data_IF_967334791788
#
_entry.id   IF_967334791788
#
_cell.length_a   1.000
_cell.length_b   1.000
_cell.length_c   1.000
_cell.angle_alpha   90.00
_cell.angle_beta   90.00
_cell.angle_gamma   90.00
#
_symmetry.space_group_name_H-M   'P 1'
#
loop_
_entity.id
_entity.type
_entity.pdbx_description
1 polymer ?
#
# COMPACT_ATOMS: atom_id res chain seq x y z
N UNK A 1 -3.78 11.43 -32.25
CA UNK A 1 -3.21 12.05 -30.91
C UNK A 1 -2.17 10.78 -30.61
N UNK A 2 -0.56 10.76 -30.68
CA UNK A 2 -0.26 9.09 -30.09
C UNK A 2 -0.18 9.34 -28.63
N UNK A 3 -0.79 8.68 -27.68
CA UNK A 3 -0.30 8.66 -26.45
C UNK A 3 1.23 8.79 -26.07
N UNK A 4 1.61 9.84 -25.12
CA UNK A 4 3.35 9.89 -24.10
C UNK A 4 3.20 8.52 -24.30
N UNK A 5 4.44 7.98 -25.07
CA UNK A 5 4.52 6.46 -24.12
C UNK A 5 5.40 6.58 -23.11
N UNK A 6 6.35 7.60 -22.71
CA UNK A 6 7.84 8.03 -22.25
C UNK A 6 7.91 8.71 -21.55
N UNK A 7 7.58 9.11 -20.51
CA UNK A 7 7.81 10.59 -19.52
C UNK A 7 9.05 10.27 -18.72
N UNK A 8 10.08 10.93 -18.65
CA UNK A 8 11.47 10.45 -17.87
C UNK A 8 11.28 12.29 -16.94
N UNK A 9 11.18 11.55 -15.62
CA UNK A 9 10.98 13.07 -15.01
C UNK A 9 11.71 13.16 -13.72
N UNK A 10 12.47 11.38 -13.75
CA UNK A 10 13.69 11.74 -12.38
C UNK A 10 14.18 13.01 -12.09
N UNK A 11 14.90 13.52 -10.83
CA UNK A 11 15.29 14.44 -10.51
C UNK A 11 15.08 16.08 -11.18
N UNK A 12 13.80 16.04 -11.37
CA UNK A 12 13.38 17.55 -11.98
C UNK A 12 12.74 18.04 -10.46
N UNK A 13 13.14 19.55 -10.36
CA UNK A 13 12.38 20.17 -9.59
C UNK A 13 10.81 20.81 -9.99
N UNK A 14 10.09 20.31 -9.83
CA UNK A 14 8.67 20.19 -10.40
C UNK A 14 7.84 20.56 -9.02
N UNK A 15 7.73 22.20 -9.34
CA UNK A 15 6.83 22.69 -8.51
C UNK A 15 5.51 22.22 -8.45
N UNK A 16 4.72 22.61 -7.78
CA UNK A 16 2.93 22.07 -7.39
C UNK A 16 2.08 22.52 -8.78
N UNK A 17 2.43 23.17 -8.92
CA UNK A 17 1.71 24.07 -10.51
C UNK A 17 2.18 22.38 -11.85
N UNK A 18 3.55 22.74 -11.97
CA UNK A 18 4.24 21.76 -13.16
C UNK A 18 3.62 20.48 -12.94
N UNK A 19 3.89 19.70 -11.30
CA UNK A 19 2.55 18.80 -11.49
C UNK A 19 1.52 18.80 -11.53
N UNK A 20 0.75 20.01 -11.33
CA UNK A 20 -0.65 19.71 -11.68
C UNK A 20 -0.67 19.85 -13.05
N UNK A 21 -0.56 20.66 -14.49
CA UNK A 21 0.14 20.69 -15.47
C UNK A 21 0.41 19.56 -16.31
N UNK A 22 0.88 18.63 -15.22
CA UNK A 22 2.15 16.77 -15.70
C UNK A 22 0.72 16.74 -15.63
N UNK A 23 -0.38 16.41 -14.44
CA UNK A 23 -1.45 15.67 -14.20
C UNK A 23 -2.59 15.71 -14.98
N UNK A 24 -2.88 16.84 -15.67
CA UNK A 24 -3.36 17.57 -16.24
C UNK A 24 -3.49 17.04 -17.66
N UNK A 25 -2.30 16.49 -17.99
CA UNK A 25 -1.52 16.22 -19.41
C UNK A 25 -1.47 14.88 -19.90
N UNK A 26 -1.28 14.14 -18.22
CA UNK A 26 -1.85 12.64 -18.25
C UNK A 26 -2.89 12.05 -17.96
N UNK A 27 -3.85 12.67 -17.64
CA UNK A 27 -5.14 12.42 -17.03
C UNK A 27 -5.83 11.16 -18.41
N UNK A 28 -5.96 12.24 -20.12
CA UNK A 28 -5.85 11.26 -21.06
C UNK A 28 -5.10 10.35 -21.65
N UNK A 29 -4.42 9.87 -20.62
CA UNK A 29 -2.89 9.22 -21.07
C UNK A 29 -3.44 7.37 -20.38
N UNK A 30 -3.24 6.41 -21.23
CA UNK A 30 -3.86 5.15 -20.62
C UNK A 30 -2.43 4.59 -20.06
N UNK A 31 -1.18 5.30 -20.65
CA UNK A 31 0.07 4.41 -20.35
C UNK A 31 1.15 5.27 -20.07
N UNK A 32 2.03 4.91 -19.03
CA UNK A 32 3.06 6.03 -18.51
C UNK A 32 4.13 4.96 -17.94
N UNK A 33 5.76 5.82 -18.95
CA UNK A 33 6.66 4.47 -19.00
C UNK A 33 7.39 5.78 -17.98
N UNK A 34 8.01 4.82 -16.78
CA UNK A 34 9.15 5.73 -16.36
C UNK A 34 10.13 4.79 -16.04
N UNK A 35 11.34 5.01 -16.54
CA UNK A 35 12.43 3.79 -16.55
C UNK A 35 12.25 2.56 -17.34
N UNK A 36 11.28 2.34 -18.16
CA UNK A 36 10.77 1.24 -18.59
C UNK A 36 9.74 0.61 -17.75
N UNK A 37 9.63 0.82 -16.40
CA UNK A 37 8.55 0.37 -15.82
C UNK A 37 6.84 1.26 -15.98
N UNK A 38 6.20 0.13 -16.31
CA UNK A 38 4.80 0.38 -16.92
C UNK A 38 4.03 0.33 -15.62
N UNK A 39 2.79 1.63 -15.49
CA UNK A 39 1.91 1.25 -14.74
C UNK A 39 0.61 1.23 -15.37
N UNK A 40 0.03 0.10 -14.23
CA UNK A 40 -1.51 -0.08 -15.00
C UNK A 40 -2.50 0.21 -14.07
N UNK A 41 -3.80 0.94 -13.98
CA UNK A 41 -4.50 0.94 -13.01
C UNK A 41 -6.11 0.52 -13.76
N UNK A 42 -6.69 -0.07 -12.20
CA UNK A 42 -8.12 -0.27 -12.51
C UNK A 42 -8.89 -0.05 -11.05
N UNK A 43 -10.29 0.13 -11.34
CA UNK A 43 -11.02 0.34 -10.21
C UNK A 43 -12.06 -0.70 -10.22
N UNK A 44 -12.27 -1.40 -9.23
CA UNK A 44 -12.44 -3.21 -9.05
C UNK A 44 -14.02 -2.67 -8.15
N UNK A 45 -15.24 -2.98 -8.55
CA UNK A 45 -16.29 -3.12 -7.28
C UNK A 45 -16.56 -4.21 -6.97
N UNK A 46 -16.34 -3.50 -4.91
CA UNK A 46 -16.42 -4.71 -4.22
C UNK A 46 -17.55 -4.67 -3.66
N UNK A 47 -18.18 -5.60 -2.97
CA UNK A 47 -19.86 -5.55 -1.97
C UNK A 47 -18.97 -4.25 -0.85
N UNK A 48 -19.92 -3.27 -0.32
CA UNK A 48 -19.82 -2.51 0.75
C UNK A 48 -20.08 -3.26 1.84
N UNK A 49 -20.50 -4.50 2.17
CA UNK A 49 -20.66 -5.45 2.96
C UNK A 49 -21.01 -7.28 3.05
N UNK A 50 -20.02 -7.73 3.28
CA UNK A 50 -19.41 -9.11 3.33
C UNK A 50 -20.38 -10.02 3.97
N UNK A 51 -21.41 -9.31 5.21
CA UNK A 51 -22.01 -10.22 5.82
C UNK A 51 -22.93 -10.41 5.36
N UNK A 52 -23.87 -9.90 4.66
CA UNK A 52 -24.94 -10.72 3.40
C UNK A 52 -24.86 -12.04 2.73
N UNK A 53 -25.11 -13.01 3.41
CA UNK A 53 -24.93 -14.50 2.81
C UNK A 53 -25.29 -14.51 1.30
N UNK A 54 -26.34 -13.61 0.92
CA UNK A 54 -26.63 -13.44 -0.83
C UNK A 54 -26.18 -12.52 -1.37
N UNK A 55 -24.61 -12.38 -1.97
CA UNK A 55 -24.17 -11.50 -2.85
C UNK A 55 -25.17 -11.08 -4.26
N UNK A 56 -26.11 -12.00 -4.59
CA UNK A 56 -27.14 -11.49 -5.66
C UNK A 56 -27.94 -10.17 -4.87
N UNK A 57 -28.06 -9.70 -3.83
CA UNK A 57 -28.86 -8.61 -2.82
C UNK A 57 -27.91 -7.78 -2.79
N UNK A 58 -26.66 -7.64 -2.60
CA UNK A 58 -25.34 -6.59 -2.14
C UNK A 58 -25.83 -5.42 -3.52
N UNK A 59 -26.58 -4.72 -3.58
CA UNK A 59 -26.78 -3.24 -4.28
C UNK A 59 -26.12 -2.26 -4.35
N UNK A 60 -25.48 -2.35 -2.94
CA UNK A 60 -24.30 -1.04 -2.85
C UNK A 60 -22.36 -1.85 -2.97
N UNK A 61 -21.93 -1.18 -4.08
CA UNK A 61 -20.39 -1.52 -4.16
C UNK A 61 -19.62 -0.45 -3.71
N UNK A 62 -18.66 -0.59 -3.56
CA UNK A 62 -16.99 0.61 -3.63
C UNK A 62 -16.19 0.25 -4.47
N UNK A 63 -15.55 1.33 -4.94
CA UNK A 63 -14.19 1.40 -5.95
C UNK A 63 -13.51 1.02 -4.81
N UNK A 64 -12.62 -0.15 -6.15
CA UNK A 64 -11.36 0.22 -4.90
C UNK A 64 -10.00 0.48 -6.02
N UNK A 65 -9.02 1.11 -5.98
CA UNK A 65 -8.50 1.16 -6.73
C UNK A 65 -6.88 0.18 -6.57
N UNK A 66 -6.46 -0.58 -8.14
CA UNK A 66 -5.58 -1.40 -7.90
C UNK A 66 -4.21 -0.84 -8.86
N UNK A 67 -3.08 -0.62 -8.31
CA UNK A 67 -1.98 -0.17 -9.39
C UNK A 67 -1.13 -1.36 -9.57
N UNK A 68 -0.89 -2.09 -10.59
CA UNK A 68 0.10 -2.67 -11.29
C UNK A 68 1.43 -2.31 -11.34
N UNK A 69 2.76 -1.94 -11.58
CA UNK A 69 4.29 -2.00 -11.32
C UNK A 69 4.71 -3.39 -12.63
N UNK A 70 5.16 -2.65 -13.77
CA UNK A 70 5.62 -3.89 -14.37
C UNK A 70 6.86 -3.23 -16.00
N UNK A 71 8.33 -4.56 -15.44
CA UNK A 71 8.59 -3.85 -16.80
C UNK A 71 8.39 -4.33 -17.87
N UNK A 72 8.13 -2.94 -19.04
CA UNK A 72 8.14 -3.36 -20.47
C UNK A 72 8.55 -4.32 -21.17
N UNK A 73 7.96 -4.96 -21.49
CA UNK A 73 8.79 -6.68 -22.29
C UNK A 73 8.33 -8.17 -21.32
N UNK A 74 8.37 -7.89 -19.78
CA UNK A 74 8.26 -8.85 -18.57
C UNK A 74 6.60 -9.25 -18.18
N UNK A 75 5.68 -9.15 -18.69
CA UNK A 75 4.44 -8.78 -18.15
C UNK A 75 4.06 -10.29 -17.61
N UNK A 76 4.44 -10.93 -18.67
CA UNK A 76 3.40 -12.74 -18.38
C UNK A 76 4.38 -13.23 -17.94
N UNK A 77 6.02 -13.02 -16.95
CA UNK A 77 6.96 -13.93 -16.45
C UNK A 77 7.52 -13.43 -14.97
N UNK A 78 6.91 -12.38 -14.80
CA UNK A 78 7.25 -11.93 -13.54
C UNK A 78 6.68 -12.37 -12.05
N UNK A 79 7.06 -12.92 -11.15
CA UNK A 79 6.14 -12.88 -9.66
C UNK A 79 5.57 -11.95 -9.74
N UNK A 80 4.10 -11.76 -8.52
CA UNK A 80 3.30 -11.16 -8.74
C UNK A 80 3.44 -10.95 -7.20
N UNK A 81 4.02 -9.53 -6.72
CA UNK A 81 3.94 -8.72 -5.26
C UNK A 81 2.70 -7.90 -4.93
N UNK A 82 2.27 -8.07 -4.19
CA UNK A 82 0.90 -7.12 -3.87
C UNK A 82 2.19 -7.04 -2.54
N UNK A 83 2.05 -5.11 -2.44
CA UNK A 83 2.23 -4.76 -1.52
C UNK A 83 0.78 -3.75 -0.46
N UNK A 84 0.67 -3.81 -0.16
CA UNK A 84 -0.57 -3.36 0.93
C UNK A 84 -0.01 -2.40 2.32
N UNK A 85 0.07 -1.21 1.89
CA UNK A 85 0.37 0.00 2.77
C UNK A 85 0.24 0.31 4.21
N UNK A 86 0.70 0.78 4.78
CA UNK A 86 0.42 0.35 6.25
C UNK A 86 -0.59 1.35 6.62
N UNK A 87 -0.78 1.86 7.84
CA UNK A 87 -1.90 2.74 8.36
C UNK A 87 -3.30 3.04 7.77
N UNK A 88 -4.53 3.59 8.29
CA UNK A 88 -5.41 2.91 8.40
C UNK A 88 -6.09 3.61 7.18
N UNK A 89 -5.66 5.11 6.79
CA UNK A 89 -5.77 5.85 5.79
C UNK A 89 -4.54 6.00 4.87
N UNK A 90 -3.72 5.21 4.47
CA UNK A 90 -2.73 5.63 3.61
C UNK A 90 -2.73 5.22 2.24
N UNK A 91 -2.95 6.01 1.07
CA UNK A 91 -3.02 5.93 -0.13
C UNK A 91 -1.75 5.28 -1.02
N UNK A 92 -2.15 4.35 -1.50
CA UNK A 92 -0.98 3.63 -2.35
C UNK A 92 -0.36 4.92 -3.08
N UNK A 93 -0.67 5.82 -3.55
CA UNK A 93 0.44 6.46 -3.67
C UNK A 93 1.48 6.86 -3.37
N UNK A 94 1.86 7.07 -1.81
CA UNK A 94 2.65 7.02 -0.90
C UNK A 94 3.78 5.86 -1.75
N UNK A 95 3.46 4.07 -1.71
CA UNK A 95 3.99 3.71 -2.47
C UNK A 95 5.00 3.27 -3.77
N UNK A 96 4.27 4.64 -4.67
CA UNK A 96 5.00 4.16 -6.18
C UNK A 96 6.28 4.52 -6.19
N UNK A 97 6.71 5.58 -5.30
CA UNK A 97 8.73 5.79 -6.13
C UNK A 97 9.27 4.82 -5.06
N UNK A 98 9.04 4.05 -3.82
CA UNK A 98 9.74 2.50 -3.67
C UNK A 98 9.73 1.47 -4.80
N UNK A 99 8.17 1.34 -5.17
CA UNK A 99 7.93 0.27 -6.01
C UNK A 99 8.44 0.56 -7.41
N UNK A 100 8.62 1.69 -8.21
CA UNK A 100 9.35 1.50 -9.46
C UNK A 100 11.01 1.40 -8.79
N UNK A 101 11.56 1.67 -8.35
CA UNK A 101 12.91 1.73 -7.57
C UNK A 101 12.80 -0.11 -7.64
N UNK A 102 11.88 -0.43 -6.82
CA UNK A 102 12.13 -2.19 -6.74
C UNK A 102 11.65 -3.08 -7.92
N UNK A 103 10.84 -2.48 -8.82
CA UNK A 103 11.19 -3.37 -10.00
C UNK A 103 12.19 -3.19 -10.78
N UNK A 104 12.55 -1.87 -11.19
CA UNK A 104 13.93 -1.73 -11.46
C UNK A 104 15.08 -2.76 -10.98
N UNK A 105 15.37 -2.23 -9.44
CA UNK A 105 16.44 -3.57 -8.99
C UNK A 105 15.82 -4.82 -9.05
N UNK A 106 14.73 -5.52 -9.52
CA UNK A 106 14.89 -6.74 -9.60
C UNK A 106 14.32 -7.27 -11.33
N UNK A 107 14.78 -6.08 -12.43
CA UNK A 107 14.85 -6.59 -13.58
C UNK A 107 13.68 -6.98 -14.14
N UNK A 108 12.19 -6.79 -14.34
CA UNK A 108 11.54 -7.49 -14.13
C UNK A 108 11.05 -9.30 -13.84
N UNK A 109 11.78 -9.34 -12.76
CA UNK A 109 11.74 -10.83 -12.12
C UNK A 109 10.57 -10.50 -11.38
N UNK A 110 9.45 -9.84 -11.24
CA UNK A 110 8.52 -9.10 -10.46
C UNK A 110 7.65 -7.88 -11.07
N UNK A 111 6.13 -7.94 -11.03
CA UNK A 111 5.33 -7.33 -10.99
C UNK A 111 4.55 -7.05 -9.74
N UNK A 112 4.36 -5.40 -9.29
CA UNK A 112 3.96 -5.32 -8.39
C UNK A 112 2.60 -4.62 -8.32
N UNK A 113 1.61 -5.20 -7.13
CA UNK A 113 0.62 -4.53 -7.74
C UNK A 113 0.30 -4.15 -5.73
N UNK A 114 -0.83 -2.50 -5.96
CA UNK A 114 -0.65 -1.59 -5.05
C UNK A 114 -2.63 -1.77 -5.01
N UNK A 115 -2.96 -1.90 -3.91
CA UNK A 115 -4.66 -1.81 -3.43
C UNK A 115 -4.71 -0.67 -2.55
N UNK A 116 -5.39 0.36 -2.40
CA UNK A 116 -6.05 0.72 -1.56
C UNK A 116 -7.37 0.10 -0.73
N UNK A 117 -7.27 0.17 0.39
CA UNK A 117 -7.77 -0.08 1.10
C UNK A 117 -9.41 0.44 1.21
N UNK A 118 -10.54 0.00 1.56
CA UNK A 118 -12.09 0.50 1.62
C UNK A 118 -12.08 1.75 2.30
N UNK A 119 -12.30 2.88 1.95
CA UNK A 119 -12.28 4.15 2.57
C UNK A 119 -10.71 4.80 2.43
N UNK A 120 -9.67 4.09 1.74
CA UNK A 120 -8.48 5.19 1.55
C UNK A 120 -8.76 6.34 0.81
N UNK A 121 -7.63 7.33 0.78
CA UNK A 121 -7.80 8.51 -0.58
C UNK A 121 -8.46 9.11 -0.91
N UNK A 122 -9.43 9.47 -0.43
CA UNK A 122 -10.30 10.94 -0.67
C UNK A 122 -11.46 9.85 -1.55
N UNK A 123 -12.14 9.12 -1.31
CA UNK A 123 -13.47 8.68 -2.08
C UNK A 123 -14.29 10.07 -0.59
N UNK A 124 -15.20 11.03 -1.72
CA UNK A 124 -16.19 11.67 -1.49
C UNK A 124 -17.11 11.20 -0.15
N UNK A 125 -17.12 9.41 -0.18
CA UNK A 125 -17.53 8.26 0.53
C UNK A 125 -17.46 8.70 1.92
N UNK A 126 -16.88 9.12 2.59
CA UNK A 126 -16.18 8.58 4.26
C UNK A 126 -17.21 10.23 4.47
N UNK A 127 -17.04 11.19 4.07
CA UNK A 127 -17.49 12.39 5.10
C UNK A 127 -19.63 12.46 4.85
N UNK A 128 -20.07 11.81 4.15
CA UNK A 128 -21.36 11.68 4.39
C UNK A 128 -22.11 10.44 5.11
N UNK A 129 -22.00 9.26 5.42
CA UNK A 129 -21.84 8.22 6.05
C UNK A 129 -21.44 7.36 6.88
N UNK A 130 -21.75 7.97 8.09
CA UNK A 130 -21.21 7.18 9.60
C UNK A 130 -21.30 6.22 9.33
N UNK A 131 -22.81 5.51 8.95
CA UNK A 131 -23.38 3.91 8.76
C UNK A 131 -22.44 3.23 8.30
N UNK A 132 -21.65 3.56 7.45
CA UNK A 132 -20.37 3.17 6.81
C UNK A 132 -19.55 2.39 7.55
N UNK A 133 -19.06 3.41 7.97
CA UNK A 133 -17.84 3.14 9.14
C UNK A 133 -17.85 1.72 10.27
N UNK A 134 -19.07 1.28 10.18
CA UNK A 134 -19.40 0.25 10.91
C UNK A 134 -18.89 -1.17 10.11
N UNK A 135 -19.27 -0.81 8.78
CA UNK A 135 -18.59 -1.72 7.42
C UNK A 135 -17.19 -2.07 7.28
N UNK A 136 -16.23 -0.69 8.00
CA UNK A 136 -15.02 -0.78 7.69
C UNK A 136 -14.41 -1.37 9.06
N UNK A 137 -14.46 -2.86 8.83
CA UNK A 137 -13.56 -3.62 9.75
C UNK A 137 -12.66 -4.50 9.02
N UNK A 138 -11.68 -4.28 9.40
CA UNK A 138 -10.05 -5.21 8.98
C UNK A 138 -10.94 -6.75 8.01
N UNK A 139 -11.70 -7.87 8.49
CA UNK A 139 -12.28 -9.06 7.79
C UNK A 139 -13.06 -8.51 6.44
N UNK A 140 -14.13 -7.22 6.74
CA UNK A 140 -14.33 -6.68 5.57
C UNK A 140 -13.23 -6.55 4.43
N UNK A 141 -11.87 -5.51 4.82
CA UNK A 141 -10.96 -5.67 3.64
C UNK A 141 -10.00 -6.42 3.56
N UNK A 142 -10.39 -7.60 4.26
CA UNK A 142 -9.20 -9.07 3.84
C UNK A 142 -10.56 -10.19 2.88
N UNK A 143 -11.97 -9.78 3.04
CA UNK A 143 -12.66 -9.87 1.82
C UNK A 143 -12.10 -9.71 0.30
N UNK A 144 -12.51 -8.05 0.52
CA UNK A 144 -11.89 -7.20 -0.76
C UNK A 144 -10.84 -7.54 -1.14
N UNK A 145 -9.69 -8.17 -0.43
CA UNK A 145 -8.40 -8.35 -0.62
C UNK A 145 -8.48 -9.61 -1.53
N UNK A 146 -8.98 -10.70 -1.12
CA UNK A 146 -9.43 -12.15 -1.63
C UNK A 146 -10.40 -12.01 -2.66
N UNK A 147 -11.25 -10.98 -3.03
CA UNK A 147 -12.13 -10.93 -4.32
C UNK A 147 -11.72 -10.32 -5.41
N UNK A 148 -10.22 -9.25 -4.90
CA UNK A 148 -9.03 -8.74 -5.80
C UNK A 148 -8.76 -9.71 -6.48
N UNK A 149 -7.75 -10.55 -5.84
CA UNK A 149 -7.25 -11.59 -5.78
C UNK A 149 -7.36 -12.44 -6.85
N UNK A 150 -9.30 -12.64 -6.35
CA UNK A 150 -9.81 -13.85 -7.48
C UNK A 150 -10.00 -13.27 -9.15
N UNK A 151 -10.53 -11.73 -9.11
CA UNK A 151 -10.54 -11.16 -10.14
C UNK A 151 -9.29 -10.80 -11.12
N UNK A 152 -8.02 -10.36 -10.14
CA UNK A 152 -7.18 -10.22 -11.04
C UNK A 152 -6.05 -11.18 -11.25
N UNK A 153 -6.12 -12.59 -10.72
CA UNK A 153 -5.51 -14.00 -10.84
C UNK A 153 -6.19 -14.83 -10.91
N UNK A 154 -7.63 -14.91 -11.15
CA UNK A 154 -8.43 -15.66 -11.68
C UNK A 154 -8.67 -16.95 -10.56
N UNK A 155 -9.47 -17.42 -10.43
CA UNK A 155 -10.13 -19.05 -9.47
C UNK A 155 -9.04 -19.61 -9.86
N UNK A 156 -8.45 -20.21 -8.99
CA UNK A 156 -7.22 -21.65 -9.59
C UNK A 156 -6.24 -21.05 -10.66
N UNK A 157 -5.38 -19.56 -10.54
CA UNK A 157 -4.34 -19.17 -10.95
C UNK A 157 -4.51 -19.45 -12.21
N UNK A 158 -5.52 -20.24 -13.31
CA UNK A 158 -5.46 -20.39 -14.30
C UNK A 158 -4.57 -19.35 -15.60
N UNK A 159 -4.05 -17.96 -15.01
CA UNK A 159 -3.20 -17.21 -15.67
C UNK A 159 -1.96 -17.00 -15.15
N UNK A 160 -1.74 -17.69 -14.61
CA UNK A 160 -0.22 -18.12 -13.75
C UNK A 160 0.33 -18.76 -14.57
N UNK A 161 1.69 -19.33 -14.59
CA UNK A 161 2.35 -20.20 -15.25
C UNK A 161 2.73 -20.96 -13.68
N UNK A 162 3.24 -21.87 -14.28
CA UNK A 162 3.40 -22.96 -12.79
C UNK A 162 4.41 -22.37 -12.13
N UNK A 163 5.51 -21.54 -12.64
CA UNK A 163 6.56 -21.05 -11.54
C UNK A 163 6.62 -20.00 -10.76
N UNK A 164 5.32 -18.97 -11.17
CA UNK A 164 4.87 -17.54 -11.47
C UNK A 164 4.39 -17.82 -9.71
N UNK A 165 4.39 -16.79 -8.94
CA UNK A 165 4.29 -17.21 -7.63
C UNK A 165 3.53 -15.07 -7.06
N UNK A 166 2.87 -15.97 -6.21
CA UNK A 166 1.74 -14.50 -5.54
C UNK A 166 2.44 -14.38 -4.10
N UNK A 167 2.70 -13.11 -4.09
CA UNK A 167 3.14 -12.69 -2.51
C UNK A 167 2.52 -11.63 -2.07
N UNK A 168 2.13 -11.76 -0.75
CA UNK A 168 1.46 -10.56 -0.26
C UNK A 168 2.47 -10.01 0.80
N UNK A 169 2.79 -9.06 1.01
CA UNK A 169 3.81 -7.95 1.51
C UNK A 169 2.67 -6.67 2.62
N UNK A 170 2.51 -7.42 3.63
CA UNK A 170 2.05 -5.90 4.86
C UNK A 170 3.27 -5.02 5.35
N UNK A 171 3.30 -3.92 5.54
CA UNK A 171 3.65 -3.10 6.23
C UNK A 171 2.73 -2.89 7.30
N UNK A 172 3.29 -2.36 8.92
CA UNK A 172 2.87 -2.32 9.99
C UNK A 172 1.18 -2.47 10.17
N UNK A 173 0.20 -1.95 10.01
CA UNK A 173 -1.23 -2.33 10.62
C UNK A 173 -1.67 -3.08 9.32
N UNK A 174 -0.96 -3.12 8.41
CA UNK A 174 -1.46 -4.02 7.05
C UNK A 174 -0.68 -5.32 7.35
N UNK A 175 -0.27 -5.81 8.34
CA UNK A 175 0.31 -6.86 8.68
C UNK A 175 -0.77 -8.00 9.61
N UNK A 176 -1.85 -6.64 10.44
CA UNK A 176 -2.66 -7.53 10.83
C UNK A 176 -4.14 -8.09 9.66
N UNK A 177 -4.03 -7.17 8.60
CA UNK A 177 -5.09 -7.15 7.56
C UNK A 177 -4.47 -8.62 6.77
N UNK A 178 -3.32 -8.36 6.60
CA UNK A 178 -2.93 -10.20 6.00
C UNK A 178 -2.92 -11.63 6.97
N UNK A 179 -2.47 -11.22 7.99
CA UNK A 179 -3.19 -12.20 9.38
C UNK A 179 -4.73 -12.63 8.81
N UNK A 180 -5.61 -11.78 9.16
CA UNK A 180 -6.94 -11.80 8.77
C UNK A 180 -7.56 -12.72 7.54
N UNK A 181 -6.20 -11.99 6.36
CA UNK A 181 -6.66 -12.82 5.07
C UNK A 181 -6.45 -13.99 5.25
N UNK A 182 -5.38 -14.64 5.81
CA UNK A 182 -4.91 -16.05 5.94
C UNK A 182 -6.15 -16.88 6.67
N UNK A 183 -6.76 -16.51 7.65
CA UNK A 183 -7.29 -16.68 8.82
C UNK A 183 -8.99 -17.31 7.82
N UNK A 184 -9.55 -16.77 7.01
CA UNK A 184 -10.70 -16.26 5.98
C UNK A 184 -10.46 -16.85 4.83
N UNK A 185 -9.49 -17.42 4.66
CA UNK A 185 -8.71 -17.77 3.02
C UNK A 185 -8.16 -19.20 3.41
N UNK A 186 -8.38 -19.81 4.32
CA UNK A 186 -7.20 -21.28 5.16
C UNK A 186 -7.27 -21.97 3.95
N UNK A 187 -7.99 -22.39 2.88
CA UNK A 187 -8.12 -23.76 1.99
C UNK A 187 -7.32 -22.38 0.47
N UNK A 188 -6.95 -21.46 0.50
CA UNK A 188 -7.04 -20.58 -0.83
C UNK A 188 -5.67 -21.27 -1.41
N UNK A 189 -5.36 -21.44 -2.35
CA UNK A 189 -4.26 -21.90 -3.14
C UNK A 189 -3.72 -20.44 -4.00
N UNK A 190 -4.55 -19.18 -3.55
CA UNK A 190 -4.01 -17.90 -4.11
C UNK A 190 -2.77 -17.01 -3.94
N UNK A 191 -2.11 -17.87 -2.87
CA UNK A 191 -1.00 -16.97 -2.46
C UNK A 191 0.12 -17.97 -2.23
N UNK A 192 1.28 -17.86 -2.16
CA UNK A 192 2.61 -18.96 -2.16
C UNK A 192 2.75 -18.20 -0.86
N UNK A 193 3.37 -16.97 -0.67
CA UNK A 193 4.26 -16.50 0.13
C UNK A 193 3.45 -15.00 0.94
N UNK A 194 3.56 -15.38 2.19
CA UNK A 194 3.35 -13.64 3.09
C UNK A 194 4.51 -13.11 3.86
N UNK A 195 4.37 -12.15 3.49
CA UNK A 195 6.01 -11.10 4.35
C UNK A 195 5.11 -10.41 4.70
N UNK A 196 5.24 -10.00 6.53
CA UNK A 196 4.67 -8.78 7.31
C UNK A 196 6.39 -8.35 8.07
N UNK A 197 5.70 -7.22 7.35
CA UNK A 197 7.10 -6.30 7.97
C UNK A 197 6.54 -5.69 8.85
N UNK A 198 7.43 -5.20 10.14
CA UNK A 198 6.57 -4.50 11.30
C UNK A 198 5.75 -4.91 11.73
N UNK A 199 5.28 -6.03 12.10
CA UNK A 199 3.99 -6.72 12.70
C UNK A 199 3.25 -5.99 13.54
N UNK A 200 2.10 -5.89 13.42
CA UNK A 200 1.05 -4.95 14.38
C UNK A 200 0.40 -6.15 15.07
N UNK A 201 1.15 -6.64 16.49
CA UNK A 201 0.46 -7.82 16.94
C UNK A 201 -1.06 -7.02 17.91
N UNK A 202 -2.13 -8.05 17.85
CA UNK A 202 -3.29 -7.55 18.35
C UNK A 202 -3.72 -7.00 20.01
N UNK A 203 -2.55 -7.91 20.50
CA UNK A 203 -2.81 -7.17 21.91
C UNK A 203 -2.14 -6.04 22.49
N UNK A 204 -0.55 -6.02 21.55
CA UNK A 204 0.24 -5.05 21.77
C UNK A 204 -0.29 -3.35 21.36
N UNK A 205 -1.29 -3.42 20.45
CA UNK A 205 -1.74 -1.98 20.22
C UNK A 205 -2.54 -1.19 21.37
N UNK A 206 -2.15 -1.92 22.64
CA UNK A 206 -2.26 -0.62 23.65
C UNK A 206 -1.72 0.41 23.55
N UNK A 207 -2.07 1.99 24.17
CA UNK A 207 -1.44 3.28 24.16
C UNK A 207 -0.26 3.04 25.17
N UNK A 208 -0.57 2.55 26.20
CA UNK A 208 1.25 1.89 26.95
C UNK A 208 1.96 1.46 26.39
N UNK A 209 2.06 0.26 25.47
CA UNK A 209 3.00 -0.10 25.14
C UNK A 209 3.97 0.50 23.98
N UNK A 210 3.18 1.21 23.38
CA UNK A 210 3.57 2.04 22.15
C UNK A 210 4.36 3.31 22.60
N UNK A 211 3.72 3.84 23.64
CA UNK A 211 4.25 5.07 24.55
C UNK A 211 5.59 4.30 25.11
N UNK A 212 6.03 3.40 25.69
CA UNK A 212 7.13 2.93 26.32
C UNK A 212 8.14 2.43 25.00
N UNK A 213 7.53 1.80 24.00
CA UNK A 213 8.30 1.94 22.44
C UNK A 213 9.16 2.96 22.07
N UNK A 214 8.16 3.81 21.81
CA UNK A 214 8.53 5.14 21.72
C UNK A 214 9.29 5.78 22.61
N UNK A 215 9.62 5.77 23.78
CA UNK A 215 10.32 6.53 24.78
C UNK A 215 11.68 5.63 24.50
N UNK A 216 11.75 4.28 23.87
CA UNK A 216 13.13 3.55 24.09
C UNK A 216 13.55 4.28 22.64
N UNK A 217 12.61 4.77 21.58
CA UNK A 217 13.60 5.01 20.46
C UNK A 217 13.67 6.45 20.69
N UNK A 218 13.29 7.27 21.36
CA UNK A 218 13.78 8.90 21.54
C UNK A 218 15.39 8.46 22.66
N UNK A 219 14.93 7.43 23.91
CA UNK A 219 16.36 7.79 24.38
C UNK A 219 17.41 7.30 23.76
N UNK A 220 17.40 6.21 22.79
CA UNK A 220 18.41 5.59 22.04
C UNK A 220 18.66 6.59 20.90
N UNK A 221 17.86 7.52 20.02
CA UNK A 221 18.62 8.58 19.56
C UNK A 221 19.11 9.82 20.25
N UNK A 222 18.37 9.76 21.02
CA UNK A 222 19.03 11.28 21.89
C UNK A 222 20.63 10.35 22.47
N UNK A 223 20.80 9.33 23.00
CA UNK A 223 22.24 9.06 23.06
C UNK A 223 22.98 8.79 21.96
N UNK A 224 22.36 8.57 21.16
CA UNK A 224 23.54 8.57 19.66
C UNK A 224 23.79 10.02 19.39
N UNK A 225 23.18 11.01 19.31
CA UNK A 225 23.05 12.23 19.25
C UNK A 225 23.76 12.95 20.44
N UNK A 226 23.86 12.82 21.83
CA UNK A 226 24.82 13.29 22.92
C UNK A 226 26.13 12.84 22.54
N UNK A 227 26.36 11.77 21.42
CA UNK A 227 27.46 11.27 20.98
C UNK A 227 28.22 12.24 19.65
N UNK A 228 27.58 12.54 18.90
CA UNK A 228 27.92 13.14 17.85
C UNK A 228 28.52 14.44 17.65
N UNK A 229 29.76 14.31 17.50
CA UNK A 229 31.21 15.60 17.13
C UNK A 229 30.26 17.24 16.33
N UNK A 230 29.72 17.03 16.09
CA UNK A 230 28.24 17.57 14.64
C UNK A 230 27.29 18.36 15.24
N UNK A 231 27.48 18.40 16.62
CA UNK A 231 26.59 19.56 17.35
C UNK A 231 25.04 18.65 17.22
N UNK A 232 24.86 17.81 17.11
CA UNK A 232 23.66 17.46 17.47
C UNK A 232 22.82 17.58 18.81
N UNK A 233 23.62 17.76 19.92
CA UNK A 233 22.97 17.82 21.17
C UNK A 233 22.75 19.37 21.19
N UNK A 234 23.47 19.99 20.72
CA UNK A 234 23.69 21.22 20.37
C UNK A 234 22.24 21.80 19.86
N UNK A 235 21.94 21.40 18.74
CA UNK A 235 21.01 21.76 17.98
C UNK A 235 19.36 21.47 18.97
N UNK A 236 19.50 20.42 19.93
CA UNK A 236 18.30 19.85 20.66
C UNK A 236 18.06 20.52 22.12
N UNK A 237 19.43 21.35 22.37
CA UNK A 237 19.41 22.07 23.64
C UNK A 237 19.02 23.80 23.38
N UNK A 238 19.66 24.23 22.08
CA UNK A 238 19.24 25.84 21.82
C UNK A 238 18.31 25.62 20.98
N UNK A 239 17.52 24.68 20.53
CA UNK A 239 15.79 24.95 19.77
C UNK A 239 14.55 24.44 20.35
N UNK A 240 14.99 23.44 21.65
CA UNK A 240 13.70 22.93 22.40
C UNK A 240 14.31 22.83 24.03
N UNK A 241 15.00 23.90 24.74
CA UNK A 241 15.33 23.37 25.83
C UNK A 241 14.90 22.69 26.95
N UNK A 242 13.26 22.24 27.09
CA UNK A 242 12.78 21.81 28.12
C UNK A 242 11.65 20.79 27.53
N UNK A 243 11.64 19.55 26.48
CA UNK A 243 10.61 18.61 26.34
C UNK A 243 11.45 17.71 26.54
N UNK A 244 12.52 17.41 26.41
CA UNK A 244 13.29 16.56 26.70
C UNK A 244 13.44 15.72 28.36
N UNK A 245 12.90 14.67 28.57
CA UNK A 245 13.54 13.63 29.53
C UNK A 245 12.90 13.28 30.76
N UNK A 246 11.49 14.09 30.75
CA UNK A 246 10.90 14.08 31.87
C UNK A 246 9.23 14.43 31.88
N UNK A 247 8.47 13.53 31.08
CA UNK A 247 6.94 13.36 31.64
C UNK A 247 6.49 12.07 30.44
#
# INVERSE_FOLDING_TARGET
MQPLTTLEISWNRILSQGAQHLADSLKHNKIVTVNNVYAQCIYLNVPSNWNKTNLTTCTQTIEIFVKRYSLLGYKNMSHHLWRIPGGGGIPVSTLEFETVRVVNALNGSISIYVTDKQGVACLPYIRENEYRLKQKIFTNTAFDLEYILKVIIDNNRQYLNSNQCVILKGSSQSTYLLQRYIHITEDNEQVDEVILDSILLTDITRLIHRDKYLNYIFLDLFTRCSQDDYGCAQYFEDNHPRRALYT
#
